data_IF_169035362487
#
_entry.id   IF_169035362487
#
_cell.length_a   1.000
_cell.length_b   1.000
_cell.length_c   1.000
_cell.angle_alpha   90.00
_cell.angle_beta   90.00
_cell.angle_gamma   90.00
#
_symmetry.space_group_name_H-M   'P 1'
#
loop_
_entity.id
_entity.type
_entity.pdbx_description
1 polymer ?
#
# COMPACT_ATOMS: atom_id res chain seq x y z
N UNK A 1 -12.66 1.26 -19.20
CA UNK A 1 -11.03 1.16 -19.54
C UNK A 1 -10.89 -0.25 -18.72
N UNK A 2 -10.56 -1.28 -20.12
CA UNK A 2 -9.60 -1.72 -20.12
C UNK A 2 -8.15 -2.02 -19.52
N UNK A 3 -7.50 -3.01 -18.51
CA UNK A 3 -6.72 -3.45 -17.96
C UNK A 3 -5.27 -2.86 -18.86
N UNK A 4 -5.27 -3.68 -20.15
CA UNK A 4 -4.44 -3.43 -21.14
C UNK A 4 -4.23 -1.82 -21.55
N UNK A 5 -5.07 -0.58 -20.96
CA UNK A 5 -4.81 0.29 -21.07
C UNK A 5 -4.40 1.58 -20.38
N UNK A 6 -3.73 0.87 -19.00
CA UNK A 6 -3.35 1.54 -18.11
C UNK A 6 -1.89 1.33 -18.24
N UNK A 7 -1.22 2.57 -17.69
CA UNK A 7 0.87 2.13 -18.05
C UNK A 7 1.12 1.33 -16.86
N UNK A 8 2.22 0.74 -17.37
CA UNK A 8 3.06 -0.31 -16.41
C UNK A 8 2.91 0.02 -14.96
N UNK A 9 4.00 1.38 -14.67
CA UNK A 9 3.37 1.47 -13.53
C UNK A 9 2.44 1.60 -12.32
N UNK A 10 1.30 1.72 -13.29
CA UNK A 10 0.05 1.28 -12.72
C UNK A 10 -0.21 -0.05 -12.58
N UNK A 11 -0.27 -0.96 -12.99
CA UNK A 11 -0.34 -2.39 -13.34
C UNK A 11 0.85 -3.05 -11.97
N UNK A 12 2.11 -2.54 -12.45
CA UNK A 12 3.19 -3.49 -11.14
C UNK A 12 2.80 -2.28 -9.62
N UNK A 13 2.25 -1.55 -9.45
CA UNK A 13 1.56 -0.70 -8.49
C UNK A 13 0.43 -1.51 -7.66
N UNK A 14 -0.46 -1.60 -8.71
CA UNK A 14 -2.15 -2.76 -8.48
C UNK A 14 -1.60 -4.03 -7.74
N UNK A 15 -0.50 -4.74 -8.52
CA UNK A 15 -0.02 -6.32 -8.44
C UNK A 15 0.40 -6.60 -7.11
N UNK A 16 1.61 -4.99 -6.47
CA UNK A 16 2.32 -5.51 -5.25
C UNK A 16 1.49 -4.77 -3.85
N UNK A 17 0.68 -3.75 -4.25
CA UNK A 17 -0.18 -3.40 -3.45
C UNK A 17 -1.05 -4.19 -3.07
N UNK A 18 -2.18 -4.73 -4.10
CA UNK A 18 -3.18 -5.96 -3.60
C UNK A 18 -2.16 -6.92 -2.97
N UNK A 19 -1.13 -7.93 -3.15
CA UNK A 19 -0.39 -8.60 -2.54
C UNK A 19 0.05 -8.44 -1.16
N UNK A 20 0.52 -7.19 -0.70
CA UNK A 20 0.84 -6.63 -0.12
C UNK A 20 -0.19 -6.93 1.24
N UNK A 21 -1.42 -5.79 0.63
CA UNK A 21 -2.59 -6.19 1.57
C UNK A 21 -3.66 -7.43 1.92
N UNK A 22 -3.18 -8.65 1.14
CA UNK A 22 -3.37 -10.36 1.01
C UNK A 22 -2.47 -10.37 2.32
N UNK A 23 -1.37 -9.85 1.98
CA UNK A 23 0.13 -11.28 2.64
C UNK A 23 -0.02 -10.39 4.16
N UNK A 24 -0.23 -8.79 4.18
CA UNK A 24 -0.22 -8.31 5.33
C UNK A 24 -0.78 -8.75 6.75
N UNK A 25 -2.14 -9.61 7.04
CA UNK A 25 -2.87 -10.19 7.70
C UNK A 25 -1.67 -11.21 8.60
N UNK A 26 -1.35 -12.14 7.29
CA UNK A 26 -0.62 -13.08 7.69
C UNK A 26 0.91 -13.08 8.71
N UNK A 27 1.33 -11.87 7.81
CA UNK A 27 3.08 -11.46 8.72
C UNK A 27 2.32 -10.73 9.98
N UNK A 28 1.40 -10.37 10.09
CA UNK A 28 1.04 -9.28 11.37
C UNK A 28 0.44 -10.58 12.68
N UNK A 29 -0.23 -11.62 12.11
CA UNK A 29 -0.80 -12.66 12.76
C UNK A 29 -0.17 -13.76 13.33
N UNK A 30 0.54 -13.63 12.43
CA UNK A 30 2.34 -14.54 12.71
C UNK A 30 3.12 -14.22 14.40
N UNK A 31 3.28 -15.56 15.16
CA UNK A 31 3.87 -15.36 16.14
C UNK A 31 5.33 -14.46 15.33
N UNK A 32 5.68 -12.98 16.25
CA UNK A 32 6.84 -12.39 16.14
C UNK A 32 8.15 -13.26 16.13
N UNK A 33 8.92 -13.08 15.85
CA UNK A 33 10.52 -14.07 16.21
C UNK A 33 10.51 -15.23 14.97
N UNK A 34 9.10 -15.74 15.10
CA UNK A 34 9.33 -17.07 14.26
C UNK A 34 9.89 -17.23 12.57
N UNK A 35 10.02 -18.22 12.06
CA UNK A 35 10.59 -18.57 11.16
C UNK A 35 9.28 -17.50 9.45
N UNK A 36 8.11 -18.11 10.35
CA UNK A 36 7.52 -17.86 9.11
C UNK A 36 7.05 -16.29 9.69
N UNK A 37 6.70 -15.85 10.75
CA UNK A 37 6.57 -14.17 10.47
C UNK A 37 7.92 -13.51 10.28
N UNK A 38 9.55 -14.00 10.37
CA UNK A 38 10.28 -13.22 9.22
C UNK A 38 9.89 -13.95 7.73
N UNK A 39 10.19 -14.41 7.08
CA UNK A 39 9.49 -14.46 5.69
C UNK A 39 8.36 -13.73 5.57
N UNK A 40 6.99 -14.46 5.88
CA UNK A 40 6.45 -13.07 5.69
C UNK A 40 6.57 -11.79 5.91
N UNK A 41 6.97 -11.14 6.65
CA UNK A 41 7.46 -10.00 7.21
C UNK A 41 8.58 -9.58 6.34
N UNK A 42 9.41 -10.27 5.59
CA UNK A 42 10.44 -9.72 4.68
C UNK A 42 9.57 -9.37 3.08
N UNK A 43 9.37 -10.45 2.99
CA UNK A 43 7.80 -10.37 1.86
C UNK A 43 7.13 -9.53 1.36
N UNK A 44 6.46 -9.19 2.66
CA UNK A 44 5.44 -7.96 2.61
C UNK A 44 6.26 -6.75 2.80
N UNK A 45 7.51 -6.61 3.24
CA UNK A 45 8.26 -5.16 3.47
C UNK A 45 8.93 -4.48 2.13
N UNK A 46 9.03 -5.97 0.99
CA UNK A 46 9.52 -5.83 -0.26
C UNK A 46 8.03 -5.54 -1.06
N UNK A 47 7.25 -6.55 -0.73
CA UNK A 47 6.16 -5.49 -1.60
C UNK A 47 5.41 -3.97 -1.49
N UNK A 48 5.62 -3.98 0.20
CA UNK A 48 4.85 -2.61 0.30
C UNK A 48 6.05 -1.45 -0.26
N UNK A 49 7.35 -1.63 0.05
CA UNK A 49 8.46 -0.67 -0.85
C UNK A 49 8.50 -0.74 -2.15
N UNK A 50 7.80 -1.85 -2.48
CA UNK A 50 8.24 -1.67 -4.44
C UNK A 50 6.68 -1.02 -4.64
N UNK A 51 5.55 -1.00 -3.79
CA UNK A 51 4.23 -0.50 -4.74
C UNK A 51 4.27 0.64 -3.84
N UNK A 52 5.07 1.24 -2.56
CA UNK A 52 5.44 2.92 -2.55
C UNK A 52 6.57 3.39 -3.65
N UNK A 53 7.50 2.57 -4.04
CA UNK A 53 8.07 3.42 -5.45
C UNK A 53 7.51 3.71 -6.96
N UNK A 54 6.84 2.57 -6.85
CA UNK A 54 5.90 2.52 -8.48
C UNK A 54 4.76 3.39 -8.01
N UNK A 55 4.29 3.90 -6.96
CA UNK A 55 2.69 5.16 -6.99
C UNK A 55 3.97 6.30 -7.12
N UNK A 56 5.28 6.47 -6.85
CA UNK A 56 5.86 7.95 -7.07
C UNK A 56 6.03 7.92 -8.45
N UNK A 57 5.79 7.38 -9.38
CA UNK A 57 6.01 7.71 -10.74
C UNK A 57 4.03 7.66 -11.51
N UNK A 58 3.29 7.41 -10.79
CA UNK A 58 1.66 7.55 -10.95
C UNK A 58 1.69 8.81 -10.75
N UNK A 59 0.87 9.62 -11.43
CA UNK A 59 0.32 10.99 -11.58
C UNK A 59 -1.12 10.89 -11.69
N UNK A 60 -1.93 12.44 -11.24
CA UNK A 60 -3.02 12.26 -11.27
C UNK A 60 -3.15 13.90 -11.35
N UNK A 61 -4.12 14.37 -12.57
CA UNK A 61 -4.28 15.86 -12.88
C UNK A 61 -5.56 16.37 -12.57
N UNK A 62 -6.50 15.55 -11.90
CA UNK A 62 -7.71 15.33 -11.59
C UNK A 62 -8.03 16.21 -10.34
N UNK A 63 -7.41 15.88 -9.40
CA UNK A 63 -7.59 16.47 -7.91
C UNK A 63 -6.13 17.75 -8.51
N UNK A 64 -6.44 18.77 -6.81
CA UNK A 64 -5.58 19.56 -6.86
C UNK A 64 -4.13 19.15 -7.05
N UNK A 65 -3.38 19.16 -7.39
CA UNK A 65 -1.85 18.78 -7.51
C UNK A 65 -0.92 20.25 -8.01
N UNK A 66 0.31 19.51 -7.59
CA UNK A 66 1.53 20.27 -8.19
C UNK A 66 2.70 19.20 -9.08
N UNK A 67 1.89 19.46 -10.30
CA UNK A 67 3.21 18.95 -11.37
C UNK A 67 2.53 17.08 -11.37
N UNK A 68 1.04 17.22 -11.03
CA UNK A 68 0.35 16.13 -11.15
C UNK A 68 0.70 14.94 -10.11
N UNK A 69 1.08 15.67 -8.71
CA UNK A 69 1.66 14.74 -7.31
C UNK A 69 0.25 15.45 -6.13
N UNK A 70 -0.20 14.53 -6.09
CA UNK A 70 -1.77 14.72 -5.46
C UNK A 70 -1.29 14.69 -3.87
N UNK A 71 -2.30 14.73 -3.03
CA UNK A 71 -1.91 15.18 -1.77
C UNK A 71 -1.71 13.01 -1.31
N UNK A 72 -2.36 12.39 -2.07
CA UNK A 72 -2.23 10.62 -1.30
C UNK A 72 -0.78 10.48 -1.88
N UNK A 73 0.27 11.13 -2.40
CA UNK A 73 1.56 10.72 -2.71
C UNK A 73 2.07 10.96 -0.97
N UNK A 74 1.71 11.92 -0.44
CA UNK A 74 1.80 11.85 0.67
C UNK A 74 2.12 9.89 1.52
N UNK A 75 1.25 9.43 1.26
CA UNK A 75 1.26 7.96 1.45
C UNK A 75 2.59 7.47 0.83
N UNK A 76 2.94 7.43 0.03
CA UNK A 76 4.12 7.21 -0.50
C UNK A 76 5.03 7.13 0.45
N UNK A 77 5.49 8.62 1.09
CA UNK A 77 6.66 8.95 1.90
C UNK A 77 6.37 8.31 3.61
N UNK A 78 5.18 8.40 3.83
CA UNK A 78 4.64 8.04 4.92
C UNK A 78 5.00 6.37 5.52
N UNK A 79 4.88 5.83 4.05
CA UNK A 79 5.30 4.22 4.22
C UNK A 79 6.36 3.93 3.78
N UNK A 80 7.51 4.71 3.25
CA UNK A 80 8.85 4.68 3.40
C UNK A 80 9.17 4.86 4.94
N UNK A 81 8.94 6.25 5.76
CA UNK A 81 8.94 6.51 6.85
C UNK A 81 8.52 5.41 7.85
N UNK A 82 7.23 4.89 8.02
CA UNK A 82 6.60 3.79 8.60
C UNK A 82 7.58 2.57 8.59
N UNK A 83 7.87 1.95 7.36
CA UNK A 83 8.94 0.82 7.00
C UNK A 83 10.32 1.19 7.81
N UNK A 84 11.01 1.96 7.73
CA UNK A 84 12.48 2.97 8.10
C UNK A 84 11.90 2.57 9.40
N UNK A 85 10.75 3.30 10.03
CA UNK A 85 10.90 3.31 11.76
C UNK A 85 10.96 1.66 12.39
N UNK A 86 9.83 1.33 11.37
CA UNK A 86 9.31 -0.23 12.02
C UNK A 86 10.80 -1.35 11.86
N UNK A 87 11.62 -0.99 10.87
CA UNK A 87 13.16 -1.62 11.22
C UNK A 87 13.82 -1.09 12.49
N UNK A 88 14.03 0.20 12.48
CA UNK A 88 14.87 0.52 13.41
C UNK A 88 14.61 0.23 14.74
N UNK A 89 12.98 0.19 15.19
CA UNK A 89 12.42 0.11 16.14
C UNK A 89 13.18 -1.58 16.11
N UNK A 90 13.07 -2.53 15.35
CA UNK A 90 13.42 -4.15 15.94
C UNK A 90 14.61 -4.32 16.54
N UNK A 91 15.50 -3.41 15.19
CA UNK A 91 16.78 -3.55 15.48
C UNK A 91 17.37 -3.13 16.97
N UNK A 92 16.75 -2.07 17.67
CA UNK A 92 17.07 -1.78 18.70
C UNK A 92 15.97 -2.30 19.85
N UNK A 93 15.52 -3.54 19.42
CA UNK A 93 15.01 -4.15 20.46
C UNK A 93 13.82 -3.63 21.10
N UNK A 94 12.86 -2.78 20.56
CA UNK A 94 12.30 -2.09 20.85
C UNK A 94 10.51 -2.74 19.90
N UNK A 95 10.34 -3.43 20.71
CA UNK A 95 9.28 -4.90 19.74
C UNK A 95 8.32 -4.42 19.78
N UNK A 96 7.65 -3.60 20.58
CA UNK A 96 5.86 -2.71 21.31
C UNK A 96 5.75 -2.50 19.87
N UNK A 97 7.46 -0.78 19.56
CA UNK A 97 6.97 0.10 18.68
C UNK A 97 7.33 -0.31 17.40
N UNK A 98 8.01 -0.95 17.29
CA UNK A 98 8.42 -2.53 15.60
C UNK A 98 6.60 -2.83 15.41
N UNK A 99 5.66 -3.39 16.36
CA UNK A 99 4.28 -3.38 16.12
C UNK A 99 3.38 -2.55 16.01
N UNK A 100 3.56 -1.79 16.70
CA UNK A 100 2.67 -0.34 16.44
C UNK A 100 2.99 0.06 15.18
N UNK A 101 3.89 0.62 15.00
CA UNK A 101 4.48 1.12 13.70
C UNK A 101 4.08 0.10 12.37
N UNK A 102 4.11 -1.37 12.56
CA UNK A 102 3.78 -2.03 11.35
C UNK A 102 2.46 -2.24 10.92
N UNK A 103 1.62 -2.31 12.47
CA UNK A 103 0.58 -1.96 12.57
C UNK A 103 -0.59 -0.80 11.78
N UNK A 104 0.65 0.51 12.02
CA UNK A 104 -0.12 1.64 11.29
C UNK A 104 0.22 1.69 10.56
N UNK A 105 1.68 1.27 9.55
CA UNK A 105 1.86 1.17 8.59
C UNK A 105 0.97 0.32 7.13
N UNK A 106 0.43 -0.66 7.86
CA UNK A 106 -0.62 -1.69 7.13
C UNK A 106 -1.92 -1.03 7.14
N UNK A 107 -2.61 -0.44 8.05
CA UNK A 107 -3.72 0.04 7.84
C UNK A 107 -3.51 1.39 6.80
N UNK A 108 -2.48 2.45 7.09
CA UNK A 108 -2.68 3.82 6.32
C UNK A 108 -2.34 3.27 4.69
N UNK A 109 -1.03 2.54 4.93
CA UNK A 109 -0.54 2.15 3.63
C UNK A 109 -1.30 1.35 2.71
N UNK A 110 -1.93 -0.22 3.33
CA UNK A 110 -2.78 -0.74 2.16
C UNK A 110 -4.34 -0.39 2.75
N UNK A 111 -5.10 -0.48 3.68
CA UNK A 111 -6.25 -0.41 4.04
C UNK A 111 -6.67 1.33 3.56
N UNK A 112 -5.85 2.55 4.11
CA UNK A 112 -6.41 3.76 3.53
C UNK A 112 -6.37 4.31 1.99
N UNK A 113 -4.79 3.74 1.75
CA UNK A 113 -5.21 3.84 0.35
C UNK A 113 -5.79 2.90 -0.58
N UNK A 114 -6.24 1.50 -0.21
CA UNK A 114 -7.15 1.14 -0.44
C UNK A 114 -8.66 1.61 -1.06
N UNK A 115 -9.45 2.14 0.30
CA UNK A 115 -10.07 2.87 0.38
C UNK A 115 -10.19 4.23 -0.84
N UNK A 116 -9.16 5.01 -0.81
CA UNK A 116 -8.71 5.53 -1.52
C UNK A 116 -9.17 5.33 -2.89
N UNK A 117 -8.77 4.44 -3.40
CA UNK A 117 -8.64 3.81 -4.95
C UNK A 117 -9.97 3.35 -4.99
N UNK A 118 -10.78 3.23 -4.12
CA UNK A 118 -12.18 2.66 -4.36
C UNK A 118 -13.03 4.01 -4.79
N UNK A 119 -12.66 4.97 -4.25
CA UNK A 119 -12.90 6.29 -4.20
C UNK A 119 -14.01 6.56 -6.30
N UNK A 120 -15.42 6.89 -6.34
CA UNK A 120 -15.22 7.47 -7.60
C UNK A 120 -14.96 8.19 -8.40
N UNK A 121 -14.70 7.76 -9.42
CA UNK A 121 -13.81 8.53 -10.29
C UNK A 121 -12.34 8.06 -10.28
N UNK A 122 -12.13 6.87 -9.34
CA UNK A 122 -10.94 6.25 -10.02
C UNK A 122 -11.68 4.83 -10.66
N UNK A 123 -10.21 4.24 -11.05
CA UNK A 123 -9.79 2.97 -11.79
C UNK A 123 -10.78 1.73 -11.11
N UNK A 124 -10.48 1.82 -9.87
CA UNK A 124 -11.08 0.44 -9.15
C UNK A 124 -12.38 0.52 -8.35
N UNK A 125 -12.89 1.97 -8.68
CA UNK A 125 -13.84 2.97 -8.18
C UNK A 125 -14.16 2.52 -8.90
N UNK A 126 -14.58 2.87 -10.20
CA UNK A 126 -15.54 2.81 -11.15
C UNK A 126 -15.64 1.67 -11.74
N UNK A 127 -14.62 0.08 -11.69
CA UNK A 127 -15.08 -0.85 -11.88
C UNK A 127 -15.76 -1.42 -10.71
N UNK A 128 -15.61 -1.27 -9.23
CA UNK A 128 -16.67 -1.73 -8.68
C UNK A 128 -18.01 -1.16 -8.26
N UNK A 129 -18.06 0.22 -8.67
CA UNK A 129 -19.41 0.94 -8.38
C UNK A 129 -20.11 0.68 -9.56
N UNK A 130 -19.92 0.34 -11.13
CA UNK A 130 -19.81 -0.04 -12.17
C UNK A 130 -20.81 -1.47 -12.62
N UNK A 131 -19.67 -2.47 -11.62
CA UNK A 131 -19.97 -3.87 -12.14
C UNK A 131 -21.15 -4.58 -10.68
N UNK A 132 -20.61 -3.88 -9.30
CA UNK A 132 -20.95 -4.05 -8.20
C UNK A 132 -22.68 -4.24 -7.53
N UNK A 133 -22.79 -2.69 -8.43
CA UNK A 133 -23.71 -1.69 -7.77
C UNK A 133 -24.80 -1.29 -8.85
N UNK A 134 -24.06 -1.34 -10.14
CA UNK A 134 -24.94 -0.78 -11.19
C UNK A 134 -25.19 0.65 -11.28
N UNK A 135 -24.67 1.58 -10.59
CA UNK A 135 -24.75 2.88 -10.24
C UNK A 135 -24.45 4.21 -10.72
N UNK A 136 -23.65 3.67 -12.05
CA UNK A 136 -22.91 4.41 -13.08
C UNK A 136 -23.06 4.23 -14.39
#
# INVERSE_FOLDING_TARGET
>A
MPLSSLSPQIVVHLFLAAAALALGPFALASRKGSRLHRGLGYAWVTLMLGAAASSAFIRDFRLPNVAGYTPIHLLTVITFVGIGAALWYVMHRRIQNHRRAMWITYLGGCVGAGLFALLPGRYLGQLLWHHALGLI
#
